data_IF_457521727515
#
_entry.id   IF_457521727515
#
_cell.length_a   1.000
_cell.length_b   1.000
_cell.length_c   1.000
_cell.angle_alpha   90.00
_cell.angle_beta   90.00
_cell.angle_gamma   90.00
#
_symmetry.space_group_name_H-M   'P 1'
#
loop_
_entity.id
_entity.type
_entity.pdbx_description
1 polymer ?
#
# COMPACT_ATOMS: atom_id res chain seq x y z
N UNK A 1 1.96 -9.81 3.59
CA UNK A 1 1.17 -8.83 4.67
C UNK A 1 -0.04 -8.39 4.63
N UNK A 2 -1.20 -9.12 4.91
CA UNK A 2 -2.70 -8.37 4.14
C UNK A 2 -3.07 -8.37 5.51
N UNK A 3 -3.22 -6.55 5.54
CA UNK A 3 -4.10 -5.82 6.73
C UNK A 3 -5.70 -5.41 6.00
N UNK A 4 -6.91 -5.87 6.78
CA UNK A 4 -8.17 -5.74 6.42
C UNK A 4 -8.42 -4.64 7.12
N UNK A 5 -8.40 -3.53 6.39
CA UNK A 5 -9.25 -2.02 7.23
C UNK A 5 -10.37 -2.64 8.34
N UNK A 6 -11.21 -3.47 7.39
CA UNK A 6 -12.76 -3.36 8.03
C UNK A 6 -12.22 -4.44 9.81
N UNK A 7 -11.54 -4.96 9.61
CA UNK A 7 -10.88 -5.42 11.35
C UNK A 7 -10.20 -4.57 12.25
N UNK A 8 -10.41 -3.52 11.99
CA UNK A 8 -9.44 -2.63 12.76
C UNK A 8 -10.50 -2.18 13.74
N UNK A 9 -10.45 -1.81 15.77
CA UNK A 9 -11.49 -1.53 15.99
C UNK A 9 -12.19 0.02 15.52
N UNK A 10 -11.10 0.50 15.05
CA UNK A 10 -11.31 1.75 14.47
C UNK A 10 -10.54 2.03 12.93
N UNK A 11 -11.37 1.62 12.04
CA UNK A 11 -10.86 1.81 10.45
C UNK A 11 -11.03 2.78 10.55
N UNK A 12 -11.74 3.98 10.66
CA UNK A 12 -11.82 5.52 9.94
C UNK A 12 -10.54 5.91 10.33
N UNK A 13 -9.39 5.55 11.67
CA UNK A 13 -8.55 6.25 11.63
C UNK A 13 -7.41 5.93 10.80
N UNK A 14 -7.28 4.89 9.92
CA UNK A 14 -6.54 4.40 9.04
C UNK A 14 -5.87 5.62 8.16
N UNK A 15 -5.07 5.83 8.02
CA UNK A 15 -4.84 7.16 6.97
C UNK A 15 -3.89 5.85 5.92
N UNK A 16 -4.01 5.53 4.49
CA UNK A 16 -3.15 4.79 3.82
C UNK A 16 -1.96 6.17 3.21
N UNK A 17 -1.00 5.72 3.01
CA UNK A 17 0.07 6.32 3.00
C UNK A 17 1.40 6.02 1.54
N UNK A 18 0.67 4.97 0.93
CA UNK A 18 0.92 4.36 -0.42
C UNK A 18 0.71 3.05 -0.58
N UNK A 19 0.60 2.69 -2.08
CA UNK A 19 -0.15 1.31 -2.21
C UNK A 19 1.43 0.49 -2.70
N UNK A 20 1.59 -1.16 -2.62
CA UNK A 20 2.56 -2.03 -3.15
C UNK A 20 1.81 -2.73 -3.95
N UNK A 21 2.33 -2.91 -4.89
CA UNK A 21 1.68 -4.85 -5.52
C UNK A 21 1.05 -3.76 -6.45
N UNK A 22 1.21 -2.71 -7.09
CA UNK A 22 0.37 -1.99 -8.45
C UNK A 22 0.24 -2.79 -9.74
N UNK A 23 0.93 -3.58 -10.01
CA UNK A 23 0.62 -4.58 -11.27
C UNK A 23 0.23 -5.44 -11.14
N UNK A 24 -0.17 -5.99 -9.88
CA UNK A 24 -1.56 -6.95 -9.94
C UNK A 24 -2.62 -6.80 -9.63
N UNK A 25 -2.90 -5.56 -10.00
CA UNK A 25 -4.08 -5.20 -9.97
C UNK A 25 -5.50 -5.28 -10.84
N UNK A 26 -6.64 -5.38 -10.22
CA UNK A 26 -7.72 -5.64 -11.80
C UNK A 26 -7.97 -4.35 -13.26
N UNK A 27 -7.73 -4.84 -14.00
CA UNK A 27 -7.89 -3.65 -14.92
C UNK A 27 -8.58 -2.50 -14.69
N UNK A 28 -10.21 -3.14 -13.92
CA UNK A 28 -11.16 -1.82 -13.33
C UNK A 28 -10.75 -0.68 -12.60
N UNK A 29 -9.71 -1.51 -11.62
CA UNK A 29 -9.70 -0.86 -10.32
C UNK A 29 -8.66 0.74 -10.84
N UNK A 30 -8.63 1.70 -10.73
CA UNK A 30 -8.02 2.69 -10.82
C UNK A 30 -8.18 3.43 -9.57
N UNK A 31 -6.62 3.72 -9.23
CA UNK A 31 -6.60 4.73 -7.86
C UNK A 31 -6.26 5.86 -7.96
N UNK A 32 -6.79 6.85 -7.37
CA UNK A 32 -6.74 8.65 -7.75
C UNK A 32 -6.55 9.39 -6.26
N UNK A 33 -5.84 8.56 -5.57
CA UNK A 33 -5.38 9.45 -4.10
C UNK A 33 -4.35 10.15 -4.16
N UNK A 34 -3.71 10.38 -5.06
CA UNK A 34 -2.57 11.13 -5.05
C UNK A 34 -1.55 10.36 -4.58
N UNK A 35 -1.81 8.99 -3.82
CA UNK A 35 -0.45 8.46 -3.06
C UNK A 35 0.22 7.86 -3.86
N UNK A 36 1.47 7.50 -3.07
CA UNK A 36 2.76 7.07 -4.11
C UNK A 36 2.25 5.30 -3.89
N UNK A 37 2.86 4.76 -5.56
CA UNK A 37 2.37 3.51 -6.11
C UNK A 37 3.52 3.08 -6.28
N UNK A 38 4.04 1.78 -5.57
CA UNK A 38 4.99 1.07 -5.91
C UNK A 38 4.21 -0.87 -6.48
N UNK A 39 5.19 -0.72 -7.43
CA UNK A 39 4.57 -1.81 -8.63
C UNK A 39 4.94 -3.35 -7.89
N UNK A 40 5.82 -3.80 -6.88
CA UNK A 40 5.60 -4.50 -6.31
C UNK A 40 5.94 -4.55 -4.35
N UNK A 41 6.87 -5.31 -3.90
CA UNK A 41 7.10 -5.70 -2.46
C UNK A 41 8.28 -4.97 -2.04
N UNK A 42 8.03 -4.18 -1.15
CA UNK A 42 9.19 -2.87 -0.46
C UNK A 42 10.45 -3.77 -0.24
N UNK A 43 10.38 -5.24 -0.15
CA UNK A 43 11.89 -5.55 -0.48
C UNK A 43 13.02 -5.28 -1.13
N UNK A 44 12.21 -4.71 -2.58
CA UNK A 44 13.51 -4.81 -3.34
C UNK A 44 12.98 -2.74 -3.36
N UNK A 45 12.91 -2.26 -2.90
CA UNK A 45 12.50 -0.67 -3.19
C UNK A 45 13.69 0.17 -3.22
N UNK A 46 14.88 0.48 -4.32
CA UNK A 46 16.10 1.20 -3.98
C UNK A 46 16.03 2.42 -3.11
N UNK A 47 14.62 2.97 -2.80
CA UNK A 47 14.07 3.93 -1.88
C UNK A 47 13.37 4.00 -0.54
N UNK A 48 13.83 2.54 0.04
CA UNK A 48 13.41 1.75 1.42
C UNK A 48 13.17 3.06 2.71
N UNK A 49 12.50 3.75 2.72
CA UNK A 49 12.76 4.98 3.28
C UNK A 49 13.47 4.55 5.52
N UNK A 50 12.65 3.13 5.26
CA UNK A 50 12.52 2.45 6.53
C UNK A 50 13.33 1.05 6.40
N UNK A 51 14.93 1.07 6.12
CA UNK A 51 15.01 -0.24 6.23
C UNK A 51 14.94 -0.81 7.07
N UNK A 52 13.99 -1.98 6.56
CA UNK A 52 13.20 -3.22 8.34
C UNK A 52 14.40 -3.67 8.64
N UNK A 53 15.18 -3.30 10.05
CA UNK A 53 15.82 -4.25 11.09
C UNK A 53 15.33 -4.94 11.75
#
# INVERSE_FOLDING_TARGET
MHLYAASLERPEDFKPTFHVNKQSKLPWLQMTDDLDAFEGTLLHSPNDPDGYQ
#
